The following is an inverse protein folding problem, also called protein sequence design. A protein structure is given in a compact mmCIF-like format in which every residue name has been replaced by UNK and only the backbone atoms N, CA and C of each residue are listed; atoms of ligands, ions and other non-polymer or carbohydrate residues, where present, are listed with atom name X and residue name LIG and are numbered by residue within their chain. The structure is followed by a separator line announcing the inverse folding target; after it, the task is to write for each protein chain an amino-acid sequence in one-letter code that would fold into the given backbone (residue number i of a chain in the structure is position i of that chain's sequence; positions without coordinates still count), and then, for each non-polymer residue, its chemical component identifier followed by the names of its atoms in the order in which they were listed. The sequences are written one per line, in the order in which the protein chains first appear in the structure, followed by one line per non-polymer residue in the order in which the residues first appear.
data_IF_829679948249
#
_entry.id   IF_829679948249
#
_cell.length_a   1.000
_cell.length_b   1.000
_cell.length_c   1.000
_cell.angle_alpha   90.00
_cell.angle_beta   90.00
_cell.angle_gamma   90.00
#
_symmetry.space_group_name_H-M   'P 1'
#
loop_
_entity.id
_entity.type
_entity.pdbx_description
1 polymer ?
#
# COMPACT_ATOMS: atom_id res chain seq x y z
N UNK A 1 -14.80 -1.28 47.02
CA UNK A 1 -13.74 -0.22 46.08
C UNK A 1 -12.68 -0.92 45.33
N UNK A 2 -12.85 -0.62 44.28
CA UNK A 2 -11.69 0.20 43.89
C UNK A 2 -11.85 0.34 41.68
N UNK A 3 -12.84 -0.31 41.33
CA UNK A 3 -12.66 -0.08 39.41
C UNK A 3 -12.49 1.85 39.57
N UNK A 4 -13.77 2.38 40.26
CA UNK A 4 -14.04 3.44 40.09
C UNK A 4 -12.84 4.82 40.31
N UNK A 5 -12.24 3.72 41.60
CA UNK A 5 -11.02 4.68 42.61
C UNK A 5 -9.47 4.67 41.10
N UNK A 6 -9.62 3.45 40.81
CA UNK A 6 -8.45 2.71 39.34
C UNK A 6 -8.55 4.20 38.41
N UNK A 7 -9.99 4.33 37.84
CA UNK A 7 -9.99 4.92 36.83
C UNK A 7 -9.32 6.83 37.19
N UNK A 8 -9.23 7.08 38.14
CA UNK A 8 -8.61 8.22 38.62
C UNK A 8 -7.38 8.48 39.05
N UNK A 9 -6.85 7.47 39.03
CA UNK A 9 -5.07 7.08 39.42
C UNK A 9 -4.10 7.24 38.55
N UNK A 10 -2.95 8.12 38.27
CA UNK A 10 -1.91 7.97 37.56
C UNK A 10 -2.31 6.36 36.50
N UNK A 11 -1.78 6.86 35.62
CA UNK A 11 -1.68 5.97 34.51
C UNK A 11 -0.44 4.90 34.72
N UNK A 12 0.78 4.59 35.46
CA UNK A 12 1.55 4.11 36.12
C UNK A 12 1.22 3.00 37.32
N UNK A 13 0.12 3.59 37.85
CA UNK A 13 -0.72 2.94 39.13
C UNK A 13 -1.72 1.57 38.60
N UNK A 14 -1.89 2.25 37.57
CA UNK A 14 -2.84 1.00 36.93
C UNK A 14 -2.42 0.29 36.35
N UNK A 15 -1.27 0.27 35.29
CA UNK A 15 -0.22 -0.46 34.59
C UNK A 15 0.54 -1.38 35.41
N UNK A 16 0.52 -1.20 36.72
CA UNK A 16 1.43 -1.52 37.66
C UNK A 16 0.34 -2.52 38.40
N UNK A 17 -1.17 -2.04 38.74
CA UNK A 17 -2.09 -3.01 38.91
C UNK A 17 -2.62 -4.07 38.01
N UNK A 18 -2.40 -3.84 36.61
CA UNK A 18 -2.73 -4.48 35.83
C UNK A 18 -1.60 -5.82 35.46
N UNK A 19 0.16 -5.60 35.42
CA UNK A 19 0.65 -6.27 35.51
C UNK A 19 0.34 -7.26 36.70
N UNK A 20 0.35 -6.91 37.95
CA UNK A 20 0.63 -7.71 39.44
C UNK A 20 -1.02 -7.64 39.48
N UNK A 21 -1.40 -8.14 38.73
CA UNK A 21 -3.17 -8.97 39.49
C UNK A 21 -3.13 -10.20 39.92
N UNK A 22 -2.11 -11.12 39.71
CA UNK A 22 -2.02 -12.18 39.90
C UNK A 22 -0.88 -12.53 40.33
N UNK A 23 -0.45 -13.68 41.14
CA UNK A 23 1.45 -13.96 41.36
C UNK A 23 1.53 -15.08 39.60
N UNK A 24 0.92 -15.48 39.16
CA UNK A 24 1.14 -16.06 38.27
C UNK A 24 1.55 -14.83 36.22
N UNK A 25 0.29 -13.76 36.71
CA UNK A 25 0.77 -12.88 35.83
C UNK A 25 1.50 -11.76 35.66
N UNK A 26 2.18 -11.77 37.43
CA UNK A 26 3.81 -10.79 37.53
C UNK A 26 4.48 -11.94 36.88
N UNK A 27 4.25 -13.07 37.05
CA UNK A 27 5.79 -13.73 36.58
C UNK A 27 5.65 -13.65 35.07
N UNK A 28 4.81 -14.10 34.40
CA UNK A 28 4.57 -14.11 32.65
C UNK A 28 4.99 -12.87 32.59
N UNK A 29 4.50 -11.42 33.07
CA UNK A 29 4.78 -10.35 32.59
C UNK A 29 6.33 -10.06 32.86
N UNK A 30 6.79 -10.25 33.70
CA UNK A 30 8.44 -10.25 34.05
C UNK A 30 9.27 -10.99 33.09
N UNK A 31 8.93 -12.23 33.03
CA UNK A 31 9.44 -13.12 31.79
C UNK A 31 8.92 -12.89 30.45
N UNK A 32 8.13 -11.92 29.71
CA UNK A 32 7.96 -11.40 28.81
C UNK A 32 9.27 -10.12 29.00
N UNK A 33 9.22 -9.30 29.58
CA UNK A 33 10.14 -8.11 29.85
C UNK A 33 11.19 -8.33 29.97
N UNK A 34 11.53 -9.60 30.61
CA UNK A 34 12.96 -10.01 30.14
C UNK A 34 13.19 -11.08 28.78
N UNK A 35 12.31 -11.24 28.45
CA UNK A 35 12.67 -11.73 27.02
C UNK A 35 12.63 -10.68 25.98
N UNK A 36 11.85 -9.56 26.07
CA UNK A 36 11.71 -8.33 25.58
C UNK A 36 13.81 -7.80 25.46
N UNK A 37 13.33 -7.23 26.73
CA UNK A 37 15.07 -6.57 26.99
C UNK A 37 16.47 -7.97 26.15
N UNK A 38 16.27 -9.00 26.53
CA UNK A 38 17.22 -10.05 25.88
C UNK A 38 17.11 -9.77 24.57
N UNK A 39 16.14 -9.43 23.54
CA UNK A 39 16.40 -9.27 21.77
C UNK A 39 16.51 -8.13 21.88
N UNK A 40 15.43 -6.89 22.68
CA UNK A 40 16.15 -5.25 22.07
C UNK A 40 17.36 -4.91 22.25
N UNK A 41 18.13 -5.34 23.77
CA UNK A 41 19.23 -4.26 24.38
C UNK A 41 20.24 -5.07 23.56
N UNK A 42 20.36 -6.18 22.64
CA UNK A 42 21.77 -6.37 21.42
C UNK A 42 21.57 -5.98 20.06
N UNK A 43 19.94 -5.50 19.72
CA UNK A 43 19.79 -4.81 18.74
C UNK A 43 19.65 -3.48 18.69
N UNK A 44 19.54 -2.90 19.96
CA UNK A 44 19.78 -1.09 20.05
C UNK A 44 21.33 -1.05 20.15
N UNK A 45 22.20 -1.78 20.47
CA UNK A 45 23.29 -1.68 20.33
C UNK A 45 24.00 -1.92 19.15
N UNK A 46 23.90 -3.09 18.07
CA UNK A 46 24.21 -3.57 16.96
C UNK A 46 23.35 -2.18 15.99
N UNK A 47 22.46 -1.72 16.15
CA UNK A 47 21.52 -0.62 15.14
C UNK A 47 22.47 0.72 15.55
N UNK A 48 22.23 1.32 17.12
CA UNK A 48 22.57 2.58 17.02
C UNK A 48 24.04 2.87 17.84
N UNK A 49 24.27 1.87 18.82
CA UNK A 49 25.58 2.50 19.61
C UNK A 49 26.89 2.02 19.27
N UNK A 50 26.89 0.72 18.43
CA UNK A 50 28.00 -0.03 17.83
C UNK A 50 27.99 0.14 16.27
N UNK A 51 26.98 1.02 15.99
CA UNK A 51 26.82 1.40 14.13
C UNK A 51 27.86 2.54 13.69
N UNK A 52 28.79 1.49 12.73
CA UNK A 52 28.65 2.54 11.62
C UNK A 52 28.19 3.60 10.82
N UNK A 53 28.49 4.95 10.66
CA UNK A 53 27.34 5.74 9.99
C UNK A 53 28.03 5.87 8.92
N UNK A 54 29.66 6.16 8.95
CA UNK A 54 30.01 6.94 7.43
C UNK A 54 31.44 6.01 7.10
N UNK A 55 31.37 5.73 5.69
CA UNK A 55 32.26 5.12 5.19
C UNK A 55 32.43 4.96 3.32
N UNK A 56 33.63 4.84 3.49
CA UNK A 56 33.88 4.73 1.62
C UNK A 56 33.82 3.58 1.35
N UNK A 57 33.45 2.04 1.58
CA UNK A 57 33.97 0.80 1.39
C UNK A 57 33.45 0.11 2.34
N UNK A 58 33.05 -1.78 2.26
CA UNK A 58 33.05 -2.55 3.06
C UNK A 58 34.02 -2.74 4.23
N UNK A 59 35.58 -2.14 3.93
CA UNK A 59 36.31 -1.98 5.10
C UNK A 59 36.29 -1.19 6.16
N UNK A 60 35.05 -0.09 5.95
CA UNK A 60 35.20 0.69 6.93
C UNK A 60 34.29 0.23 8.19
N UNK A 61 33.68 -1.21 7.85
CA UNK A 61 33.01 -1.89 8.44
C UNK A 61 33.27 -3.29 9.22
N UNK A 62 34.54 -2.89 10.22
CA UNK A 62 35.61 -4.26 10.75
C UNK A 62 34.09 -5.34 11.21
N UNK A 63 35.08 -6.50 11.54
CA UNK A 63 34.24 -7.02 11.92
C UNK A 63 33.86 -6.80 13.86
N UNK A 64 32.95 -7.36 14.24
CA UNK A 64 32.38 -7.16 15.34
C UNK A 64 31.60 -5.62 15.70
N UNK A 65 31.96 -4.72 14.63
CA UNK A 65 30.97 -3.53 14.67
C UNK A 65 29.41 -3.95 14.17
N UNK A 66 28.64 -2.65 14.78
CA UNK A 66 27.23 -2.91 14.69
C UNK A 66 26.42 -3.00 13.42
N UNK A 67 26.01 -2.58 13.10
CA UNK A 67 25.23 -1.82 11.70
C UNK A 67 25.90 -0.87 10.58
N UNK A 68 26.47 -1.63 9.63
CA UNK A 68 27.12 -0.49 8.74
C UNK A 68 26.16 0.52 7.77
N UNK A 69 25.45 0.99 8.73
CA UNK A 69 24.56 2.72 7.75
C UNK A 69 25.43 3.25 6.94
N UNK A 70 26.87 3.09 6.69
CA UNK A 70 27.35 3.98 5.69
C UNK A 70 27.23 3.12 4.42
N UNK A 71 26.89 1.71 4.50
CA UNK A 71 26.22 1.44 3.36
C UNK A 71 25.02 2.01 2.77
N UNK A 72 24.09 1.94 3.72
CA UNK A 72 22.93 2.76 3.24
C UNK A 72 22.89 3.88 2.36
N UNK A 73 23.86 4.96 3.26
CA UNK A 73 24.18 5.95 3.42
C UNK A 73 24.91 6.35 1.77
N UNK A 74 25.42 5.37 1.39
CA UNK A 74 26.46 5.07 -0.04
C UNK A 74 25.46 4.76 -1.01
N UNK A 75 24.55 3.80 -0.96
CA UNK A 75 23.51 3.22 -1.44
C UNK A 75 22.08 3.80 -1.34
N UNK A 76 22.17 4.67 -0.90
CA UNK A 76 20.53 5.50 -0.79
C UNK A 76 19.81 5.90 -1.85
N UNK A 77 20.79 6.04 -2.97
CA UNK A 77 20.16 6.78 -4.17
C UNK A 77 19.63 5.74 -5.23
N UNK A 78 20.41 5.06 -4.84
CA UNK A 78 19.86 3.60 -6.08
C UNK A 78 18.62 2.98 -5.16
N UNK A 79 19.02 2.49 -3.91
CA UNK A 79 17.75 2.22 -3.53
C UNK A 79 16.70 3.03 -3.14
N UNK A 80 16.36 4.19 -3.13
CA UNK A 80 15.17 5.18 -4.27
C UNK A 80 15.07 5.23 -4.94
N UNK A 81 15.84 5.24 -5.74
CA UNK A 81 15.60 5.72 -6.86
C UNK A 81 15.71 4.61 -8.60
N UNK A 82 16.16 3.31 -7.95
CA UNK A 82 16.50 2.21 -9.00
C UNK A 82 17.47 2.73 -9.87
N UNK A 83 17.00 2.38 -11.45
CA UNK A 83 18.07 2.34 -12.22
C UNK A 83 17.55 3.96 -13.38
N UNK A 84 17.17 4.74 -12.45
CA UNK A 84 16.32 6.24 -12.74
C UNK A 84 18.35 7.19 -13.10
N UNK A 85 18.36 7.76 -14.26
CA UNK A 85 19.00 8.43 -14.52
C UNK A 85 19.88 9.09 -13.28
N UNK A 86 21.02 9.09 -13.30
CA UNK A 86 21.93 9.88 -12.08
C UNK A 86 21.44 11.30 -11.55
N UNK A 87 21.52 11.73 -13.04
CA UNK A 87 20.94 13.34 -12.97
C UNK A 87 19.67 14.12 -13.11
N UNK A 88 18.92 13.03 -13.36
CA UNK A 88 17.42 13.04 -13.75
C UNK A 88 16.33 12.62 -12.76
N UNK A 89 17.11 12.15 -11.02
CA UNK A 89 16.11 11.59 -10.05
C UNK A 89 15.30 12.30 -9.70
N UNK A 90 15.99 13.66 -9.57
CA UNK A 90 15.30 14.75 -8.75
C UNK A 90 14.05 14.91 -9.86
N UNK A 91 13.22 14.65 -10.76
CA UNK A 91 12.18 14.51 -11.78
C UNK A 91 11.40 13.15 -10.97
N UNK A 92 12.25 12.03 -10.77
CA UNK A 92 11.42 10.80 -10.42
C UNK A 92 10.79 11.44 -9.13
N UNK A 93 11.64 12.21 -8.36
CA UNK A 93 11.28 12.74 -6.98
C UNK A 93 10.21 13.38 -7.06
N UNK A 94 10.63 14.63 -7.78
CA UNK A 94 9.23 15.60 -7.81
C UNK A 94 7.99 15.18 -8.29
N UNK A 95 7.67 14.20 -9.19
CA UNK A 95 6.62 13.52 -9.48
C UNK A 95 6.20 12.59 -8.68
N UNK A 96 7.17 11.85 -7.92
CA UNK A 96 6.54 10.92 -6.93
C UNK A 96 5.91 11.96 -5.41
N UNK A 97 6.14 13.10 -5.23
CA UNK A 97 5.95 13.74 -4.01
C UNK A 97 4.51 14.46 -4.86
N UNK A 98 3.93 15.02 -6.24
CA UNK A 98 2.75 15.36 -6.86
C UNK A 98 2.10 14.12 -6.87
N UNK A 99 2.15 12.80 -7.12
CA UNK A 99 1.30 11.73 -6.87
C UNK A 99 1.24 11.48 -5.91
N UNK A 100 1.89 11.26 -4.67
CA UNK A 100 1.60 11.55 -2.94
C UNK A 100 0.72 12.65 -2.21
N UNK A 101 1.30 13.65 -3.08
CA UNK A 101 0.47 14.97 -2.83
C UNK A 101 -1.28 14.89 -3.12
N UNK A 102 -1.09 14.52 -4.69
CA UNK A 102 -2.90 14.26 -4.99
C UNK A 102 -3.20 13.35 -4.79
N UNK A 103 -3.00 12.00 -3.77
CA UNK A 103 -3.37 11.01 -2.89
C UNK A 103 -3.87 11.86 -1.94
N UNK A 104 -3.07 12.69 -1.29
CA UNK A 104 -3.43 13.12 0.42
C UNK A 104 -4.54 14.14 0.49
N UNK A 105 -4.60 15.42 -0.56
CA UNK A 105 -5.25 15.67 -0.53
C UNK A 105 -7.22 15.13 -1.18
N UNK A 106 -6.71 13.97 -1.61
CA UNK A 106 -7.95 13.78 -2.13
C UNK A 106 -8.51 12.66 -0.73
N UNK A 107 -7.80 12.22 -0.11
CA UNK A 107 -8.10 11.83 1.14
C UNK A 107 -9.11 12.51 1.66
N UNK A 108 -8.85 13.70 2.42
CA UNK A 108 -9.13 14.49 3.27
C UNK A 108 -10.68 15.07 2.43
N UNK A 109 -11.84 14.62 2.87
CA UNK A 109 -13.48 14.99 2.07
C UNK A 109 -13.75 16.89 2.35
N UNK A 110 -12.78 17.85 3.25
CA UNK A 110 -12.54 18.99 2.93
C UNK A 110 -12.49 19.08 1.51
N UNK A 111 -11.72 19.01 0.54
CA UNK A 111 -11.08 19.06 -0.70
C UNK A 111 -11.90 18.57 -2.23
N UNK A 112 -13.27 17.46 -1.64
CA UNK A 112 -13.44 17.20 -2.26
C UNK A 112 -15.11 18.31 -3.35
N UNK A 113 -14.37 19.07 -3.72
CA UNK A 113 -14.98 20.28 -4.50
C UNK A 113 -14.40 19.73 -6.14
N UNK A 114 -15.60 20.86 -7.35
CA UNK A 114 -15.41 20.36 -8.51
C UNK A 114 -13.53 20.88 -9.35
N UNK A 115 -12.99 21.59 -8.53
CA UNK A 115 -11.25 22.04 -8.38
C UNK A 115 -10.65 20.94 -8.72
N UNK A 116 -10.85 19.77 -7.89
CA UNK A 116 -9.99 18.55 -7.23
C UNK A 116 -9.96 17.71 -8.83
N UNK A 117 -10.97 17.67 -10.37
CA UNK A 117 -10.84 16.80 -10.89
C UNK A 117 -9.64 17.50 -12.15
N UNK A 118 -9.64 19.20 -12.08
CA UNK A 118 -8.67 19.60 -12.96
C UNK A 118 -7.52 19.25 -11.92
N UNK A 119 -6.83 19.28 -10.97
CA UNK A 119 -5.83 19.08 -10.35
C UNK A 119 -5.21 18.21 -10.24
N UNK A 120 -6.10 16.70 -10.20
CA UNK A 120 -5.63 15.47 -10.63
C UNK A 120 -5.02 15.02 -12.42
N UNK A 121 -6.04 15.94 -13.38
CA UNK A 121 -5.83 16.02 -14.47
C UNK A 121 -4.47 16.64 -14.90
N UNK A 122 -4.25 17.95 -14.39
CA UNK A 122 -2.86 18.81 -14.42
C UNK A 122 -1.44 17.89 -13.43
N UNK A 123 -1.91 17.22 -12.71
CA UNK A 123 -1.22 16.91 -11.39
C UNK A 123 -0.87 15.57 -11.89
N UNK A 124 -1.20 14.31 -13.06
CA UNK A 124 -1.10 13.58 -13.75
C UNK A 124 -0.30 13.86 -14.73
N UNK A 125 -0.65 14.69 -15.89
CA UNK A 125 -0.45 14.73 -16.84
C UNK A 125 1.63 15.65 -16.72
N UNK A 126 1.57 16.57 -15.74
CA UNK A 126 2.72 16.58 -14.76
C UNK A 126 4.14 15.17 -14.33
N UNK A 127 2.72 14.30 -13.18
CA UNK A 127 3.70 13.33 -13.24
C UNK A 127 4.45 12.35 -14.70
N UNK A 128 3.34 12.28 -15.54
CA UNK A 128 3.81 11.31 -17.18
C UNK A 128 5.08 12.35 -17.64
N UNK A 129 4.59 13.51 -17.65
CA UNK A 129 5.87 14.46 -18.03
C UNK A 129 7.25 14.53 -17.26
N UNK A 130 7.10 14.33 -16.00
CA UNK A 130 8.35 14.15 -15.15
C UNK A 130 9.03 12.81 -15.31
N UNK A 131 8.27 11.68 -15.16
CA UNK A 131 8.65 10.38 -15.20
C UNK A 131 9.12 10.30 -16.52
N UNK A 132 8.36 10.02 -17.84
CA UNK A 132 8.96 9.90 -19.33
C UNK A 132 9.75 10.95 -19.85
N UNK A 133 9.75 12.04 -19.65
CA UNK A 133 10.42 13.22 -20.17
C UNK A 133 9.99 13.25 -22.18
N UNK A 134 10.89 13.83 -22.97
CA UNK A 134 10.77 13.62 -24.53
C UNK A 134 9.85 15.60 -24.56
N UNK A 135 9.99 15.89 -23.61
CA UNK A 135 8.96 17.59 -24.00
C UNK A 135 9.78 18.17 -23.03
N UNK A 136 9.35 19.77 -23.33
CA UNK A 136 10.26 20.34 -22.63
C UNK A 136 11.79 20.80 -22.41
N UNK A 137 12.24 19.88 -23.29
CA UNK A 137 14.13 19.38 -23.27
C UNK A 137 14.26 18.33 -22.24
N UNK A 138 13.35 17.95 -21.62
CA UNK A 138 13.60 16.69 -21.12
C UNK A 138 14.21 15.53 -21.49
N UNK A 139 15.10 14.81 -21.22
CA UNK A 139 15.68 13.57 -21.72
C UNK A 139 14.44 12.45 -21.55
N UNK A 140 14.21 11.82 -22.27
CA UNK A 140 13.54 10.30 -22.33
C UNK A 140 14.06 9.04 -21.42
N UNK A 141 13.70 8.98 -20.98
CA UNK A 141 13.82 7.62 -20.30
C UNK A 141 12.55 6.73 -19.99
N UNK A 142 13.36 5.53 -20.69
CA UNK A 142 12.52 4.19 -20.54
C UNK A 142 12.04 3.70 -18.70
N UNK A 143 10.33 3.44 -19.69
CA UNK A 143 9.82 2.55 -18.64
C UNK A 143 10.53 1.83 -17.83
N UNK A 144 11.30 0.84 -18.20
CA UNK A 144 12.25 -0.72 -17.49
C UNK A 144 13.33 0.05 -16.80
N UNK A 145 13.82 1.70 -17.31
CA UNK A 145 14.63 2.48 -15.90
C UNK A 145 14.07 2.69 -14.74
N UNK A 146 13.21 3.06 -14.48
CA UNK A 146 12.17 3.36 -13.75
C UNK A 146 12.15 2.29 -12.68
N UNK A 147 12.17 2.84 -11.12
CA UNK A 147 12.70 2.13 -9.86
C UNK A 147 12.41 2.71 -8.47
N UNK A 148 13.05 1.84 -7.73
CA UNK A 148 12.96 2.65 -5.76
C UNK A 148 11.65 3.08 -5.68
N UNK A 149 11.47 3.90 -4.83
CA UNK A 149 9.84 4.19 -4.22
C UNK A 149 9.53 4.60 -5.37
N UNK A 150 9.51 5.60 -6.42
CA UNK A 150 8.73 6.16 -7.76
C UNK A 150 8.22 4.88 -7.95
N UNK A 151 8.91 3.78 -8.01
CA UNK A 151 8.20 2.73 -8.95
C UNK A 151 7.35 2.12 -7.81
N UNK A 152 7.38 1.79 -6.68
CA UNK A 152 6.70 0.95 -5.13
C UNK A 152 5.16 2.15 -5.06
N UNK A 153 5.11 3.53 -5.37
CA UNK A 153 4.48 4.09 -5.24
C UNK A 153 3.43 4.77 -6.39
N UNK A 154 3.99 4.39 -7.84
CA UNK A 154 3.15 4.42 -9.21
C UNK A 154 2.28 3.04 -8.94
N UNK A 155 3.01 1.65 -8.87
CA UNK A 155 2.38 0.78 -8.88
C UNK A 155 0.90 0.34 -7.76
N UNK A 156 1.58 1.22 -6.65
CA UNK A 156 0.05 1.02 -5.77
C UNK A 156 -0.77 2.01 -5.73
N UNK A 157 -0.35 3.05 -6.27
CA UNK A 157 -1.56 4.49 -6.53
C UNK A 157 -2.84 3.46 -8.00
N UNK A 158 -1.50 3.79 -8.64
CA UNK A 158 -2.70 3.42 -9.94
C UNK A 158 -3.10 1.75 -10.05
N UNK A 159 -2.72 0.85 -8.88
CA UNK A 159 -3.20 -0.17 -9.18
C UNK A 159 -4.40 -0.30 -8.73
N UNK A 160 -4.36 0.33 -7.49
CA UNK A 160 -5.40 0.27 -6.25
C UNK A 160 -6.63 1.19 -6.97
N UNK A 161 -6.37 2.67 -7.80
CA UNK A 161 -7.31 3.53 -8.32
C UNK A 161 -7.91 2.37 -8.99
N UNK A 162 -7.21 2.24 -10.37
CA UNK A 162 -7.75 1.13 -11.34
C UNK A 162 -8.53 0.07 -11.16
N UNK A 163 -7.95 -0.60 -10.04
CA UNK A 163 -8.38 -1.80 -9.56
C UNK A 163 -9.92 -1.68 -9.08
N UNK A 164 -9.99 -0.32 -8.32
CA UNK A 164 -10.87 -0.04 -7.35
C UNK A 164 -12.11 0.49 -8.27
N UNK A 165 -11.75 1.54 -9.72
CA UNK A 165 -12.66 1.40 -10.59
C UNK A 165 -13.33 0.31 -11.27
N UNK A 166 -12.62 -0.77 -11.35
CA UNK A 166 -12.98 -1.83 -12.25
C UNK A 166 -13.70 -2.80 -11.41
N UNK A 167 -13.69 -2.57 -10.24
CA UNK A 167 -14.27 -3.79 -8.78
C UNK A 167 -15.57 -3.37 -8.82
N UNK A 168 -16.06 -1.94 -9.29
CA UNK A 168 -17.72 -1.66 -8.86
C UNK A 168 -18.15 -2.74 -9.82
N UNK A 169 -18.16 -2.33 -11.59
CA UNK A 169 -19.18 -2.85 -12.06
C UNK A 169 -18.87 -4.36 -12.22
N UNK A 170 -17.71 -4.88 -11.52
CA UNK A 170 -17.47 -6.39 -11.47
C UNK A 170 -18.34 -6.57 -10.24
N UNK A 171 -18.79 -6.24 -8.45
CA UNK A 171 -19.41 -6.60 -7.60
C UNK A 171 -20.95 -5.78 -7.99
N UNK A 172 -21.25 -5.22 -9.23
CA UNK A 172 -22.36 -5.32 -9.11
C UNK A 172 -22.66 -6.01 -10.21
N UNK A 173 -22.16 -6.57 -10.94
CA UNK A 173 -22.15 -7.86 -12.34
C UNK A 173 -22.72 -9.07 -11.20
N UNK A 174 -22.28 -9.10 -10.24
CA UNK A 174 -21.87 -10.85 -9.51
C UNK A 174 -23.50 -10.24 -8.66
N UNK A 175 -24.25 -9.41 -8.52
CA UNK A 175 -25.41 -9.81 -7.69
C UNK A 175 -26.43 -9.19 -9.12
N UNK A 176 -26.15 -9.19 -10.43
CA UNK A 176 -27.24 -8.98 -11.14
C UNK A 176 -27.96 -10.29 -11.57
N UNK A 177 -29.34 -9.85 -12.09
CA UNK A 177 -30.59 -11.08 -11.81
C UNK A 177 -29.73 -11.76 -13.24
N UNK A 178 -29.36 -11.14 -14.30
CA UNK A 178 -28.76 -11.65 -15.76
C UNK A 178 -27.63 -12.76 -15.38
N UNK A 179 -27.80 -13.95 -16.16
CA UNK A 179 -27.17 -14.89 -16.21
C UNK A 179 -25.75 -14.60 -16.53
N UNK A 180 -25.34 -13.96 -17.74
CA UNK A 180 -24.08 -13.63 -18.35
C UNK A 180 -23.44 -12.43 -17.48
N UNK A 181 -23.79 -11.74 -17.03
CA UNK A 181 -22.82 -10.95 -16.47
C UNK A 181 -22.15 -11.67 -15.09
N UNK A 182 -23.36 -12.31 -13.70
CA UNK A 182 -23.40 -12.80 -12.94
C UNK A 182 -22.31 -13.77 -13.12
N UNK A 183 -22.40 -14.88 -14.28
CA UNK A 183 -21.71 -16.24 -14.08
C UNK A 183 -20.24 -15.31 -15.00
N UNK A 184 -19.85 -14.30 -15.89
CA UNK A 184 -18.74 -13.67 -15.97
C UNK A 184 -18.14 -13.11 -14.85
N UNK A 185 -18.62 -12.40 -13.74
CA UNK A 185 -17.79 -12.04 -12.89
C UNK A 185 -17.94 -12.83 -12.07
N UNK A 186 -18.86 -13.81 -11.68
CA UNK A 186 -18.29 -15.25 -10.68
C UNK A 186 -16.98 -16.08 -11.41
N UNK A 187 -16.71 -16.08 -12.28
CA UNK A 187 -15.29 -16.72 -13.07
C UNK A 187 -14.50 -16.37 -12.90
N UNK A 188 -14.50 -15.06 -12.91
CA UNK A 188 -13.61 -13.89 -13.54
C UNK A 188 -13.17 -14.31 -11.80
N UNK A 189 -13.23 -13.61 -10.86
CA UNK A 189 -13.27 -13.48 -9.34
C UNK A 189 -13.20 -14.65 -8.88
N UNK A 190 -13.17 -15.44 -8.49
CA UNK A 190 -12.87 -16.79 -8.44
C UNK A 190 -11.73 -17.53 -8.85
N UNK A 191 -11.22 -17.66 -10.60
CA UNK A 191 -10.26 -17.34 -11.44
C UNK A 191 -8.79 -16.53 -11.01
N UNK A 192 -9.38 -15.65 -10.25
CA UNK A 192 -8.07 -14.79 -10.14
C UNK A 192 -7.87 -14.66 -8.86
N UNK A 193 -8.64 -14.63 -7.96
CA UNK A 193 -8.59 -15.26 -6.24
C UNK A 193 -7.97 -16.88 -6.06
N UNK A 194 -8.27 -17.69 -7.19
CA UNK A 194 -8.04 -18.71 -7.02
C UNK A 194 -6.32 -18.96 -7.13
N UNK A 195 -5.02 -17.93 -7.71
CA UNK A 195 -3.95 -18.11 -8.44
C UNK A 195 -2.79 -17.02 -7.55
N UNK A 196 -1.93 -16.98 -6.87
CA UNK A 196 -1.35 -16.18 -6.34
C UNK A 196 -0.89 -14.87 -7.42
N UNK A 197 -0.52 -13.51 -6.63
CA UNK A 197 -0.09 -12.78 -7.63
C UNK A 197 1.25 -12.84 -8.13
N UNK A 198 2.27 -13.33 -7.56
CA UNK A 198 3.19 -14.34 -8.13
C UNK A 198 3.03 -14.69 -9.51
N UNK A 199 1.90 -15.67 -10.00
CA UNK A 199 1.93 -16.45 -11.16
C UNK A 199 1.17 -15.12 -11.97
N UNK A 200 0.25 -14.15 -11.53
CA UNK A 200 -0.29 -13.26 -12.65
C UNK A 200 0.99 -12.82 -12.82
N UNK A 201 1.50 -11.97 -12.32
CA UNK A 201 2.97 -11.13 -12.63
C UNK A 201 3.90 -11.73 -14.10
N UNK A 202 3.73 -13.38 -13.23
CA UNK A 202 4.80 -13.73 -14.35
C UNK A 202 4.34 -14.43 -15.55
N UNK A 203 2.91 -14.75 -15.49
CA UNK A 203 2.09 -14.89 -17.04
C UNK A 203 1.77 -13.25 -17.50
N UNK A 204 1.83 -12.05 -16.86
CA UNK A 204 2.02 -11.31 -17.64
C UNK A 204 2.93 -10.96 -18.21
N UNK A 205 4.35 -11.41 -18.04
CA UNK A 205 5.47 -11.02 -17.79
C UNK A 205 6.07 -11.93 -18.92
N UNK A 206 5.91 -13.10 -18.85
CA UNK A 206 6.77 -14.13 -19.48
C UNK A 206 5.22 -15.16 -20.96
N UNK A 207 4.14 -14.84 -20.13
CA UNK A 207 3.50 -15.80 -21.32
C UNK A 207 2.87 -15.15 -22.51
N UNK A 208 2.25 -13.67 -21.76
CA UNK A 208 1.63 -12.94 -22.80
C UNK A 208 2.22 -12.26 -23.72
N UNK A 209 3.53 -11.81 -23.51
CA UNK A 209 4.21 -11.83 -25.37
C UNK A 209 4.36 -12.96 -26.18
N UNK A 210 4.02 -14.00 -25.63
CA UNK A 210 4.53 -15.83 -26.45
C UNK A 210 2.80 -15.72 -27.09
N UNK A 211 1.54 -14.95 -26.88
CA UNK A 211 0.46 -15.24 -27.13
C UNK A 211 0.15 -14.14 -27.88
N UNK A 212 0.33 -12.94 -27.67
CA UNK A 212 -0.16 -11.67 -28.61
C UNK A 212 0.96 -11.25 -29.24
N UNK A 213 0.56 -10.99 -30.74
CA UNK A 213 1.22 -10.79 -31.74
C UNK A 213 2.09 -9.76 -31.94
N UNK A 214 3.87 -9.21 -32.33
CA UNK A 214 4.91 -8.79 -32.09
C UNK A 214 4.36 -7.21 -32.18
N UNK A 215 4.22 -6.37 -31.94
CA UNK A 215 3.85 -4.48 -31.81
C UNK A 215 2.39 -4.78 -31.06
N UNK A 216 2.09 -5.56 -30.31
CA UNK A 216 0.75 -5.53 -29.64
C UNK A 216 0.94 -5.53 -28.06
N UNK A 217 2.17 -5.93 -27.51
CA UNK A 217 2.47 -5.95 -26.48
C UNK A 217 2.46 -4.79 -25.54
N UNK A 218 2.25 -4.83 -24.55
CA UNK A 218 2.47 -3.56 -23.73
C UNK A 218 3.97 -4.01 -23.37
N UNK A 219 4.76 -2.59 -22.82
CA UNK A 219 5.27 -2.24 -22.23
C UNK A 219 5.89 -3.36 -20.77
N UNK A 220 7.03 -3.23 -20.49
CA UNK A 220 7.04 -4.10 -19.03
C UNK A 220 6.29 -3.40 -18.07
N UNK A 221 6.06 -2.05 -17.78
CA UNK A 221 5.15 -1.03 -16.86
C UNK A 221 3.82 -1.95 -17.16
N UNK A 222 3.57 -1.57 -18.38
CA UNK A 222 2.28 -2.01 -18.93
C UNK A 222 1.81 -3.25 -18.56
N UNK A 223 2.35 -4.29 -18.72
CA UNK A 223 1.80 -6.03 -18.22
C UNK A 223 1.63 -6.09 -16.95
N UNK A 224 2.45 -5.40 -15.87
CA UNK A 224 2.40 -5.25 -14.78
C UNK A 224 1.50 -5.05 -14.22
N UNK A 225 1.11 -3.89 -14.94
CA UNK A 225 0.30 -2.85 -14.19
C UNK A 225 -1.21 -3.37 -14.99
N UNK A 226 -1.06 -3.87 -15.99
CA UNK A 226 -2.76 -4.55 -16.13
C UNK A 226 -2.96 -6.34 -15.29
N UNK A 227 -1.52 -6.80 -14.98
CA UNK A 227 -2.07 -7.71 -13.71
C UNK A 227 -1.98 -7.48 -12.56
N UNK A 228 -1.43 -6.36 -12.22
CA UNK A 228 -2.27 -6.24 -10.82
C UNK A 228 -3.28 -5.52 -10.40
N UNK A 229 -3.83 -4.98 -11.42
CA UNK A 229 -4.65 -3.74 -11.63
C UNK A 229 -6.09 -5.19 -11.67
N UNK A 230 -6.18 -6.05 -12.21
CA UNK A 230 -7.06 -7.02 -12.75
C UNK A 230 -6.95 -8.51 -11.27
N UNK A 231 -5.52 -8.12 -10.57
CA UNK A 231 -5.56 -8.74 -9.37
C UNK A 231 -6.62 -8.34 -8.48
N UNK A 232 -6.37 -6.76 -8.30
CA UNK A 232 -6.83 -5.83 -7.13
C UNK A 232 -8.25 -5.73 -7.25
N UNK A 233 -8.47 -5.74 -8.76
CA UNK A 233 -9.81 -5.45 -9.01
C UNK A 233 -10.86 -6.66 -8.34
N UNK A 234 -10.53 -8.13 -8.40
CA UNK A 234 -11.10 -9.34 -8.53
C UNK A 234 -11.22 -9.35 -6.80
N UNK A 235 -10.20 -9.28 -5.91
CA UNK A 235 -10.14 -8.73 -4.59
C UNK A 235 -11.34 -8.02 -4.20
N UNK A 236 -10.55 -6.58 -4.77
CA UNK A 236 -12.15 -5.48 -4.46
C UNK A 236 -13.19 -5.57 -4.62
N UNK A 237 -13.31 -6.44 -5.74
CA UNK A 237 -15.46 -6.67 -6.13
C UNK A 237 -15.52 -7.94 -5.03
N UNK A 238 -14.97 -8.66 -4.54
CA UNK A 238 -15.27 -9.25 -3.20
C UNK A 238 -16.16 -8.75 -2.49
N UNK A 239 -14.96 -7.69 -1.59
CA UNK A 239 -15.12 -7.08 -0.38
C UNK A 239 -16.42 -5.81 -0.63
N UNK A 240 -16.41 -5.89 -1.43
CA UNK A 240 -17.53 -4.48 -2.33
C UNK A 240 -18.39 -5.34 -2.17
N UNK A 241 -18.90 -6.60 -3.03
CA UNK A 241 -19.55 -7.74 -2.99
C UNK A 241 -20.05 -7.94 -1.43
N UNK A 242 -19.62 -8.49 -0.23
CA UNK A 242 -19.81 -8.14 1.24
C UNK A 242 -20.65 -7.15 1.76
N UNK A 243 -19.50 -5.43 0.68
CA UNK A 243 -20.72 -4.70 1.69
C UNK A 243 -21.74 -4.48 1.12
N UNK A 244 -22.08 -4.81 -0.11
CA UNK A 244 -23.29 -4.53 -0.53
C UNK A 244 -24.47 -5.43 -0.02
N UNK A 245 -24.34 -6.93 0.00
CA UNK A 245 -24.51 -7.58 0.92
C UNK A 245 -24.89 -7.21 2.31
N UNK A 246 -24.44 -6.48 3.12
CA UNK A 246 -24.73 -5.88 4.33
C UNK A 246 -25.35 -4.65 4.50
N UNK A 247 -25.72 -4.21 3.33
CA UNK A 247 -26.99 -3.17 3.13
C UNK A 247 -28.35 -3.76 3.72
N UNK A 248 -29.18 -2.92 4.54
CA UNK A 248 -30.28 -3.70 4.84
C UNK A 248 -31.32 -3.38 3.93
N UNK A 249 -32.30 -4.73 3.61
CA UNK A 249 -33.00 -4.45 2.57
C UNK A 249 -34.39 -3.23 2.38
N UNK A 250 -34.62 -3.09 3.80
CA UNK A 250 -35.55 -1.18 3.88
C UNK A 250 -34.86 -0.62 3.05
N UNK A 251 -33.38 -0.13 2.99
CA UNK A 251 -33.26 1.06 1.90
C UNK A 251 -33.27 0.82 0.69
N UNK A 252 -33.32 -0.23 -0.60
CA UNK A 252 -33.63 -0.70 -1.54
C UNK A 252 -34.98 -0.23 -1.40
N UNK A 253 -35.72 -0.96 -0.28
CA UNK A 253 -37.44 -0.77 -0.46
C UNK A 253 -37.55 0.84 -0.09
N UNK A 254 -37.35 1.37 0.57
CA UNK A 254 -37.16 2.54 0.67
C UNK A 254 -37.07 3.81 -0.67
N UNK A 255 -36.37 3.55 -1.27
CA UNK A 255 -35.49 3.83 -2.11
C UNK A 255 -36.84 3.35 -3.52
N UNK A 256 -37.27 2.24 -3.80
CA UNK A 256 -38.48 2.01 -5.12
C UNK A 256 -39.56 2.84 -4.25
N UNK A 257 -40.11 2.87 -3.41
CA UNK A 257 -41.19 3.55 -2.86
C UNK A 257 -41.21 5.26 -2.90
N UNK A 258 -40.00 5.68 -2.68
CA UNK A 258 -39.95 7.15 -3.30
C UNK A 258 -39.58 6.89 -4.87
N UNK A 259 -39.70 5.87 -5.72
CA UNK A 259 -39.76 6.37 -7.01
C UNK A 259 -37.79 6.78 -7.41
N UNK A 260 -37.52 6.35 -6.45
CA UNK A 260 -35.99 6.41 -7.47
C UNK A 260 -35.49 5.74 -8.27
N UNK A 261 -35.31 6.08 -9.10
CA UNK A 261 -34.74 4.82 -10.68
C UNK A 261 -33.59 4.19 -9.97
N UNK A 262 -33.04 2.71 -10.83
CA UNK A 262 -31.90 1.92 -10.33
C UNK A 262 -30.42 2.54 -10.20
N UNK A 263 -30.29 3.22 -11.37
CA UNK A 263 -28.70 3.59 -11.44
C UNK A 263 -28.71 4.78 -10.27
N UNK A 264 -29.50 5.64 -10.11
CA UNK A 264 -29.48 6.91 -8.73
C UNK A 264 -29.53 6.07 -7.51
N UNK A 265 -29.96 5.17 -7.52
CA UNK A 265 -30.29 4.14 -6.04
C UNK A 265 -28.93 3.65 -5.51
N UNK A 266 -28.70 3.14 -6.82
CA UNK A 266 -26.99 2.34 -6.94
C UNK A 266 -25.73 3.61 -6.55
N UNK A 267 -26.24 4.20 -7.65
CA UNK A 267 -24.60 5.48 -6.86
C UNK A 267 -24.77 6.35 -6.24
N UNK A 268 -25.88 6.47 -6.24
CA UNK A 268 -26.16 7.66 -4.88
C UNK A 268 -26.35 7.32 -3.46
N UNK A 269 -26.93 6.44 -3.46
CA UNK A 269 -27.61 5.63 -2.24
C UNK A 269 -26.66 4.45 -1.74
N UNK A 270 -26.99 3.63 -2.20
CA UNK A 270 -26.31 2.32 -2.30
C UNK A 270 -24.85 2.26 -1.84
N UNK A 271 -24.19 1.98 -2.97
CA UNK A 271 -22.72 2.13 -2.96
C UNK A 271 -21.84 3.12 -1.93
N UNK A 272 -21.93 4.57 -2.21
CA UNK A 272 -21.62 5.36 -0.69
C UNK A 272 -21.68 4.55 0.23
N UNK A 273 -22.64 3.85 0.64
CA UNK A 273 -22.65 3.02 1.73
C UNK A 273 -22.24 1.54 2.42
N UNK A 274 -22.04 1.05 0.83
CA UNK A 274 -21.45 -0.01 0.55
C UNK A 274 -19.58 0.20 0.98
N UNK A 275 -19.45 0.98 0.27
CA UNK A 275 -17.89 2.03 0.48
C UNK A 275 -17.35 1.83 1.91
N UNK A 276 -18.58 2.44 3.03
CA UNK A 276 -18.22 3.14 4.23
C UNK A 276 -17.72 1.37 5.02
N UNK A 277 -19.14 1.17 5.14
CA UNK A 277 -18.76 -0.61 5.66
C UNK A 277 -17.73 -1.08 5.59
N UNK A 278 -17.49 -1.33 4.11
CA UNK A 278 -15.97 -1.99 3.74
C UNK A 278 -15.23 -0.89 3.77
N UNK A 279 -14.20 0.10 3.93
CA UNK A 279 -13.51 1.01 3.87
C UNK A 279 -12.42 0.34 5.00
N UNK A 280 -12.85 0.06 6.14
CA UNK A 280 -11.50 -1.40 6.91
C UNK A 280 -11.03 -2.57 6.52
N UNK A 281 -11.22 -3.10 5.50
CA UNK A 281 -11.28 -4.22 4.50
C UNK A 281 -10.23 -3.90 3.00
N UNK A 282 -11.01 -2.80 2.79
CA UNK A 282 -10.36 -1.61 1.30
C UNK A 282 -8.73 -1.12 1.91
N UNK A 283 -8.45 -0.77 3.26
CA UNK A 283 -7.54 -0.38 3.46
C UNK A 283 -6.66 -1.52 3.48
N UNK A 284 -6.78 -2.78 3.96
CA UNK A 284 -5.78 -3.60 4.63
C UNK A 284 -5.69 -3.87 2.89
N UNK A 285 -6.57 -4.21 2.24
CA UNK A 285 -6.02 -4.58 0.35
C UNK A 285 -4.84 -3.63 -0.04
N UNK A 286 -5.66 -2.29 0.47
CA UNK A 286 -4.02 -1.23 0.03
C UNK A 286 -2.56 -1.49 0.40
N UNK A 287 -2.98 -1.67 1.86
CA UNK A 287 -1.26 -2.50 2.69
C UNK A 287 -1.11 -3.22 1.72
N UNK A 288 -2.03 -4.59 1.47
CA UNK A 288 -1.56 -5.66 1.08
C UNK A 288 -0.97 -5.32 -0.37
N UNK A 289 -1.54 -4.35 -1.10
CA UNK A 289 -0.98 -3.69 -2.88
C UNK A 289 0.40 -3.19 -2.69
N UNK A 290 0.49 -2.34 -1.99
CA UNK A 290 2.53 -1.79 -1.39
C UNK A 290 2.79 -2.10 -1.19
N UNK A 291 2.64 -3.46 -0.19
CA UNK A 291 3.39 -4.88 -0.35
C UNK A 291 4.01 -5.78 -1.06
N UNK A 292 2.51 -6.46 -2.00
CA UNK A 292 2.86 -6.93 -3.27
C UNK A 292 3.83 -6.35 -4.56
N UNK A 293 3.94 -5.17 -4.64
CA UNK A 293 4.66 -4.38 -5.36
C UNK A 293 6.30 -4.96 -5.22
N UNK A 294 7.02 -5.82 -4.32
CA UNK A 294 7.87 -6.05 -4.34
C UNK A 294 7.89 -7.63 -5.35
N UNK A 295 6.79 -8.17 -5.72
CA UNK A 295 6.88 -9.30 -6.74
C UNK A 295 7.46 -8.74 -8.09
N UNK A 296 7.12 -7.91 -8.27
CA UNK A 296 7.24 -7.02 -9.94
C UNK A 296 8.85 -7.22 -10.12
N UNK A 297 10.03 -7.99 -9.15
CA UNK A 297 11.32 -8.14 -9.38
C UNK A 297 11.55 -9.23 -10.48
N UNK A 298 10.14 -9.84 -10.70
CA UNK A 298 10.05 -11.20 -11.66
C UNK A 298 9.81 -10.75 -13.30
N UNK A 299 9.38 -9.56 -13.27
CA UNK A 299 9.59 -8.64 -14.32
C UNK A 299 10.66 -7.59 -15.11
N UNK A 300 12.17 -8.53 -14.46
CA UNK A 300 13.13 -7.12 -14.27
C UNK A 300 12.80 -5.98 -14.11
N UNK A 301 11.85 -5.08 -13.06
CA UNK A 301 11.85 -4.40 -12.65
C UNK A 301 12.37 -4.12 -11.18
N UNK A 302 12.58 -2.61 -10.76
CA UNK A 302 13.18 -2.93 -9.90
C UNK A 302 12.32 -1.72 -8.61
N UNK A 303 11.78 -2.66 -7.99
CA UNK A 303 10.83 -1.55 -6.53
C UNK A 303 11.86 -1.50 -5.60
N UNK A 304 11.10 -0.77 -4.89
CA UNK A 304 12.25 -0.66 -3.85
C UNK A 304 13.04 -1.65 -3.01
N UNK A 305 12.07 -2.97 -2.74
CA UNK A 305 12.83 -4.11 -2.16
C UNK A 305 14.00 -4.45 -3.55
N UNK A 306 13.52 -4.52 -4.60
CA UNK A 306 14.12 -4.96 -6.00
C UNK A 306 15.26 -4.45 -5.93
N UNK A 307 15.57 -2.45 -5.78
CA UNK A 307 16.67 -1.85 -6.14
C UNK A 307 17.50 -1.89 -4.44
N UNK A 308 16.74 -2.13 -3.12
CA UNK A 308 17.62 -2.92 -2.18
C UNK A 308 18.68 -4.02 -2.28
N UNK A 309 17.83 -4.78 -2.83
CA UNK A 309 18.50 -6.13 -3.47
C UNK A 309 19.54 -5.88 -4.25
N UNK A 310 19.67 -5.11 -5.53
CA UNK A 310 20.32 -5.15 -5.77
C UNK A 310 22.31 -3.95 -5.83
N UNK A 311 22.01 -3.58 -4.70
CA UNK A 311 22.83 -2.59 -3.87
C UNK A 311 23.68 -3.49 -3.38
N UNK A 312 23.41 -4.39 -3.12
CA UNK A 312 23.70 -5.73 -2.80
C UNK A 312 24.99 -6.19 -3.79
N UNK A 313 24.77 -5.99 -5.03
CA UNK A 313 25.56 -6.70 -6.05
C UNK A 313 27.00 -5.82 -6.24
N UNK A 314 27.03 -4.88 -5.38
CA UNK A 314 27.95 -3.79 -5.06
C UNK A 314 29.47 -4.83 -4.50
N UNK A 315 30.61 -5.01 -5.37
CA UNK A 315 31.58 -5.47 -5.05
C UNK A 315 32.12 -5.05 -3.45
N UNK A 316 32.20 -3.30 -3.59
CA UNK A 316 32.70 -2.52 -2.57
C UNK A 316 31.86 -2.91 -1.38
N UNK A 317 30.80 -3.36 -1.59
CA UNK A 317 29.81 -3.41 -0.06
C UNK A 317 29.14 -5.42 0.29
N UNK A 318 30.47 -6.13 0.34
CA UNK A 318 29.84 -7.31 -0.18
C UNK A 318 29.22 -7.51 1.30
N UNK A 319 28.07 -8.21 1.30
CA UNK A 319 27.44 -8.91 2.96
C UNK A 319 27.02 -7.72 4.04
N UNK A 320 26.28 -6.82 3.44
CA UNK A 320 24.93 -5.95 4.26
C UNK A 320 24.27 -6.17 4.10
N UNK A 321 23.87 -7.47 4.07
CA UNK A 321 22.20 -7.81 3.83
C UNK A 321 21.24 -7.18 5.24
N UNK A 322 21.82 -7.63 6.11
CA UNK A 322 20.95 -7.46 7.42
C UNK A 322 20.33 -5.39 7.42
N UNK A 323 21.40 -4.45 7.07
CA UNK A 323 21.25 -3.20 7.32
C UNK A 323 20.35 -3.20 5.99
N UNK A 324 20.37 -3.86 4.70
CA UNK A 324 19.70 -3.51 3.30
C UNK A 324 18.37 -4.03 4.30
N UNK A 325 18.08 -5.48 4.43
CA UNK A 325 16.28 -5.34 4.57
C UNK A 325 15.86 -5.10 6.03
N UNK A 326 16.69 -4.66 6.86
CA UNK A 326 16.14 -3.58 7.56
C UNK A 326 15.64 -2.13 7.15
N UNK A 327 16.52 -1.38 6.45
CA UNK A 327 16.38 -0.31 6.02
C UNK A 327 15.07 -0.66 4.96
N UNK A 328 14.80 -1.26 3.95
CA UNK A 328 13.65 -1.57 3.31
C UNK A 328 12.61 -1.74 4.23
N UNK A 329 12.45 -2.63 5.19
CA UNK A 329 11.65 -2.50 5.84
C UNK A 329 10.99 -1.62 7.07
N UNK A 330 12.30 -0.85 7.29
CA UNK A 330 11.84 0.26 8.05
C UNK A 330 10.58 0.85 7.30
N UNK A 331 11.55 1.42 5.64
CA UNK A 331 10.27 2.23 5.08
C UNK A 331 8.96 1.59 4.67
N UNK A 332 9.02 0.13 4.00
CA UNK A 332 7.75 -0.65 4.21
C UNK A 332 7.07 -0.39 5.06
N UNK A 333 7.21 -0.08 6.55
CA UNK A 333 6.70 -0.02 7.76
C UNK A 333 6.03 1.54 7.96
N UNK A 334 7.08 2.51 7.41
CA UNK A 334 6.37 3.63 7.49
C UNK A 334 5.75 3.98 6.48
N UNK A 335 5.34 3.51 5.64
CA UNK A 335 4.84 3.69 4.52
C UNK A 335 3.02 2.71 4.53
N UNK A 336 3.21 1.70 5.47
CA UNK A 336 1.99 0.81 5.59
C UNK A 336 1.38 1.13 6.90
N UNK A 337 2.23 1.81 8.01
CA UNK A 337 1.92 2.69 9.00
C UNK A 337 1.22 3.86 8.79
N UNK A 338 1.24 4.81 7.62
CA UNK A 338 1.36 6.03 7.28
C UNK A 338 0.10 5.56 7.01
N UNK A 339 -0.62 4.69 6.02
CA UNK A 339 -2.26 3.88 5.17
C UNK A 339 -2.88 3.92 6.45
N UNK A 340 -2.03 2.45 7.54
CA UNK A 340 -2.86 1.81 8.53
C UNK A 340 -3.30 2.87 9.30
N UNK A 341 -2.69 4.35 9.89
CA UNK A 341 -3.11 5.25 10.26
C UNK A 341 -3.89 5.86 9.87
N UNK A 342 -3.72 6.32 8.94
CA UNK A 342 -4.98 7.15 7.87
C UNK A 342 -6.31 6.44 7.91
N UNK A 343 -6.26 5.20 7.84
CA UNK A 343 -7.38 4.27 8.09
C UNK A 343 -8.46 4.38 8.92
N UNK A 344 -7.51 4.05 10.37
CA UNK A 344 -7.91 3.94 11.64
C UNK A 344 -8.91 5.45 11.34
N UNK A 345 -8.07 6.48 11.68
CA UNK A 345 -8.89 8.09 11.72
C UNK A 345 -10.02 8.29 10.90
N UNK A 346 -10.10 7.61 9.61
CA UNK A 346 -11.18 7.92 8.81
C UNK A 346 -12.60 6.83 9.65
N UNK A 347 -12.11 5.61 10.37
CA UNK A 347 -13.36 5.30 10.45
C UNK A 347 -13.60 4.90 11.77
N UNK A 348 -12.60 5.78 12.85
CA UNK A 348 -13.47 6.54 13.77
C UNK A 348 -14.49 7.74 13.59
N UNK A 349 -14.09 8.36 12.49
CA UNK A 349 -14.50 9.54 12.04
C UNK A 349 -15.92 9.16 12.10
N UNK A 350 -16.26 8.13 11.21
CA UNK A 350 -17.28 7.60 10.16
C UNK A 350 -18.20 7.01 11.15
N UNK A 351 -17.81 6.25 12.49
CA UNK A 351 -17.90 5.64 13.38
C UNK A 351 -18.94 6.77 14.38
N UNK A 352 -17.92 8.00 14.79
CA UNK A 352 -18.90 8.89 15.45
C UNK A 352 -20.27 9.50 14.69
N UNK A 353 -19.73 10.09 13.28
CA UNK A 353 -21.16 10.29 12.38
C UNK A 353 -22.36 9.80 12.96
N UNK A 354 -22.01 8.22 12.37
CA UNK A 354 -23.13 7.63 12.90
C UNK A 354 -24.32 7.10 14.26
N UNK A 355 -22.72 7.19 14.89
CA UNK A 355 -23.83 7.80 16.28
C UNK A 355 -24.73 9.30 16.85
N UNK A 356 -23.55 10.18 16.18
CA UNK A 356 -25.15 11.40 15.95
C UNK A 356 -26.34 11.30 15.35
N UNK A 357 -25.93 10.21 13.86
CA UNK A 357 -27.21 10.48 13.18
C UNK A 357 -28.41 9.36 13.91
N UNK A 358 -28.45 8.27 14.75
CA UNK A 358 -29.24 7.67 15.91
C UNK A 358 -29.70 8.40 17.04
N UNK A 359 -28.91 9.44 17.04
CA UNK A 359 -29.44 10.27 18.38
C UNK A 359 -30.06 11.59 18.10
N UNK A 360 -30.41 11.93 16.72
CA UNK A 360 -31.27 12.90 16.20
C UNK A 360 -32.52 11.97 15.29
#
# INVERSE_FOLDING_TARGET
MTELALNRSPWWQRLISEVTKSPMSTILNVVALGMLLLIAIPLVKWALIDAVWTGDSGDSCPAGSGACWAFIGSKLRLILFGRFPYDEQWRALAGTVILVALVVISLNPVFWRKWLLPVWIAGLLSYGILMWGGVFGLSYVESSLWGGLPLTILLTVFGVAFGLVISVPIALGRQSKLPVFRLSAIVFVEAVRGVPLISVLFMASVLLPLIIPDGFTPDGLGRVLIGLVLFLAAYMAEVLRGGLQAIPKGQYEACRSLGVAYWPMILKVILPQAFEMVLPAMVNLFIGALKGTSLVVIVAMMDLLGAAQAALADPKWIGFYVETYVFAGIVYALMCGSISWYGRQTERSLREMREHSNKN
#
